data_IF_793655367401
#
_entry.id   IF_793655367401
#
_cell.length_a   1.000
_cell.length_b   1.000
_cell.length_c   1.000
_cell.angle_alpha   90.00
_cell.angle_beta   90.00
_cell.angle_gamma   90.00
#
_symmetry.space_group_name_H-M   'P 1'
#
loop_
_entity.id
_entity.type
_entity.pdbx_description
1 polymer ?
#
# COMPACT_ATOMS: atom_id res chain seq x y z
N UNK A 1 55.15 14.74 -21.15
CA UNK A 1 55.27 14.04 -22.50
C UNK A 1 55.71 12.76 -22.07
N UNK A 2 56.97 12.52 -21.63
CA UNK A 2 57.61 11.04 -21.05
C UNK A 2 56.85 10.36 -19.68
N UNK A 3 56.50 10.94 -19.20
CA UNK A 3 55.39 9.88 -18.10
C UNK A 3 54.48 9.22 -18.76
N UNK A 4 53.92 9.75 -19.45
CA UNK A 4 52.64 8.99 -19.96
C UNK A 4 52.67 8.14 -21.16
N UNK A 5 54.18 8.32 -21.96
CA UNK A 5 54.54 7.32 -22.97
C UNK A 5 54.97 5.96 -21.59
N UNK A 6 55.38 6.19 -20.90
CA UNK A 6 55.83 5.20 -20.18
C UNK A 6 54.82 4.35 -19.18
N UNK A 7 54.05 4.95 -18.67
CA UNK A 7 52.39 4.23 -18.38
C UNK A 7 51.78 3.62 -19.47
N UNK A 8 51.90 3.72 -20.66
CA UNK A 8 51.30 3.01 -22.17
C UNK A 8 52.17 1.00 -21.96
N UNK A 9 53.55 2.12 -22.29
CA UNK A 9 54.53 0.64 -22.65
C UNK A 9 54.33 -0.24 -21.28
N UNK A 10 54.13 -0.19 -19.89
CA UNK A 10 53.63 -0.81 -18.66
C UNK A 10 52.36 -1.89 -18.84
N UNK A 11 51.26 -0.80 -19.51
CA UNK A 11 49.94 -1.49 -19.68
C UNK A 11 49.99 -2.59 -20.83
N UNK A 12 50.64 -2.59 -21.85
CA UNK A 12 51.04 -3.49 -23.31
C UNK A 12 51.77 -4.62 -22.81
N UNK A 13 52.62 -4.28 -21.72
CA UNK A 13 53.60 -5.79 -21.31
C UNK A 13 53.25 -6.48 -20.58
N UNK A 14 52.00 -5.54 -19.79
CA UNK A 14 51.32 -6.78 -18.70
C UNK A 14 50.30 -7.65 -19.76
N UNK A 15 49.78 -6.83 -20.91
CA UNK A 15 48.55 -7.40 -21.31
C UNK A 15 49.25 -8.73 -22.04
N UNK A 16 50.60 -8.51 -22.67
CA UNK A 16 51.14 -9.93 -23.23
C UNK A 16 51.94 -10.81 -22.23
N UNK A 17 52.06 -10.34 -21.28
CA UNK A 17 52.17 -11.58 -20.55
C UNK A 17 51.04 -12.29 -19.88
N UNK A 18 49.79 -12.11 -20.20
CA UNK A 18 48.62 -12.50 -20.11
C UNK A 18 48.12 -13.35 -21.03
N UNK A 19 48.58 -12.98 -22.74
CA UNK A 19 48.03 -14.07 -23.47
C UNK A 19 49.03 -14.70 -23.55
N UNK A 20 50.27 -14.58 -23.32
CA UNK A 20 51.45 -15.79 -23.84
C UNK A 20 51.35 -16.35 -22.20
N UNK A 21 51.22 -16.26 -21.63
CA UNK A 21 51.06 -17.21 -19.95
C UNK A 21 49.86 -18.33 -20.18
N UNK A 22 48.21 -17.93 -21.12
CA UNK A 22 47.36 -18.88 -21.19
C UNK A 22 48.15 -19.84 -22.57
N UNK A 23 48.34 -19.35 -23.35
CA UNK A 23 48.95 -21.23 -24.42
C UNK A 23 50.02 -21.94 -23.89
N UNK A 24 51.11 -21.52 -22.59
CA UNK A 24 51.75 -22.59 -21.94
C UNK A 24 51.65 -23.10 -21.66
N UNK A 25 50.02 -23.21 -20.81
CA UNK A 25 50.17 -23.70 -19.44
C UNK A 25 49.10 -25.13 -19.65
N UNK A 26 49.24 -25.64 -20.96
CA UNK A 26 48.92 -27.13 -21.09
C UNK A 26 47.59 -27.05 -20.41
N UNK A 27 46.39 -26.45 -19.57
CA UNK A 27 45.70 -26.38 -19.12
C UNK A 27 44.59 -27.29 -19.99
N UNK A 28 43.71 -28.12 -19.82
CA UNK A 28 42.90 -29.20 -20.32
C UNK A 28 41.58 -28.47 -19.89
N UNK A 29 41.12 -27.48 -19.65
CA UNK A 29 40.27 -26.92 -19.09
C UNK A 29 39.25 -27.91 -19.78
N UNK A 30 37.89 -28.89 -18.43
CA UNK A 30 37.64 -29.37 -19.57
C UNK A 30 36.12 -28.74 -20.24
N UNK A 31 35.83 -28.22 -21.17
CA UNK A 31 34.99 -27.20 -21.73
C UNK A 31 33.44 -28.12 -21.03
N UNK A 32 32.93 -27.84 -20.09
CA UNK A 32 32.15 -28.07 -19.27
C UNK A 32 30.61 -27.59 -20.43
N UNK A 33 30.36 -28.58 -21.10
CA UNK A 33 29.33 -28.26 -21.85
C UNK A 33 28.00 -28.09 -20.69
N UNK A 34 27.78 -26.74 -20.18
CA UNK A 34 26.79 -26.38 -20.02
C UNK A 34 25.40 -27.07 -21.30
N UNK A 35 24.92 -27.84 -20.99
CA UNK A 35 23.84 -28.28 -21.22
C UNK A 35 22.90 -27.45 -20.63
N UNK A 36 22.34 -26.77 -21.21
CA UNK A 36 21.32 -25.84 -19.90
C UNK A 36 20.41 -26.87 -20.37
N UNK A 37 20.55 -26.96 -18.77
CA UNK A 37 19.29 -27.84 -18.38
C UNK A 37 18.80 -27.21 -17.65
N UNK A 38 17.30 -27.14 -17.71
CA UNK A 38 16.34 -26.19 -17.53
C UNK A 38 16.50 -26.13 -15.96
N UNK A 39 17.36 -25.00 -15.55
CA UNK A 39 17.52 -24.53 -14.43
C UNK A 39 16.04 -23.59 -14.40
N UNK A 40 14.80 -24.38 -13.37
CA UNK A 40 13.46 -23.68 -13.61
C UNK A 40 14.17 -21.99 -13.45
N UNK A 41 13.59 -21.42 -14.01
CA UNK A 41 13.21 -19.91 -14.00
C UNK A 41 12.96 -19.73 -12.62
N UNK A 42 14.10 -18.93 -12.64
CA UNK A 42 14.17 -18.32 -11.04
C UNK A 42 12.93 -17.31 -10.61
N UNK A 43 11.29 -18.21 -10.95
CA UNK A 43 10.37 -17.58 -10.49
C UNK A 43 10.35 -15.92 -9.76
N UNK A 44 10.29 -15.12 -10.76
CA UNK A 44 9.99 -13.20 -10.44
C UNK A 44 8.94 -13.60 -9.69
N UNK A 45 9.24 -13.70 -8.71
CA UNK A 45 7.83 -14.15 -7.43
C UNK A 45 7.45 -12.59 -7.14
N UNK A 46 5.96 -12.02 -7.46
CA UNK A 46 5.75 -11.04 -7.44
C UNK A 46 5.46 -11.16 -5.84
N UNK A 47 6.09 -10.08 -5.23
CA UNK A 47 5.28 -10.18 -3.73
C UNK A 47 3.98 -9.46 -3.65
N UNK A 48 3.18 -10.22 -2.70
CA UNK A 48 1.78 -10.12 -2.61
C UNK A 48 1.14 -10.43 -1.20
N UNK A 49 0.47 -9.70 -0.67
CA UNK A 49 -0.27 -9.35 0.20
C UNK A 49 -0.12 -11.28 1.10
N UNK A 50 -0.79 -12.16 0.40
CA UNK A 50 -1.17 -13.52 0.37
C UNK A 50 0.04 -13.99 0.94
N UNK A 51 1.18 -13.96 0.14
CA UNK A 51 2.87 -14.02 0.27
C UNK A 51 3.30 -14.23 1.67
N UNK A 52 2.98 -12.27 1.38
CA UNK A 52 3.46 -12.18 3.04
C UNK A 52 2.94 -12.45 4.56
N UNK A 53 1.48 -12.62 4.28
CA UNK A 53 0.72 -13.20 5.50
C UNK A 53 1.51 -14.61 5.23
N UNK A 54 1.74 -15.74 4.36
CA UNK A 54 1.98 -16.60 4.38
C UNK A 54 2.95 -17.15 5.27
N UNK A 55 4.04 -15.74 4.69
CA UNK A 55 5.82 -15.57 5.41
C UNK A 55 5.63 -15.58 7.29
N UNK A 56 4.53 -14.39 7.38
CA UNK A 56 4.05 -14.39 8.65
C UNK A 56 3.87 -15.55 9.63
N UNK A 57 2.71 -16.29 8.68
CA UNK A 57 1.92 -17.68 9.37
C UNK A 57 3.04 -18.64 9.56
N UNK A 58 3.73 -19.02 8.80
CA UNK A 58 4.67 -20.34 8.73
C UNK A 58 5.74 -19.86 10.13
N UNK A 59 6.30 -18.49 10.15
CA UNK A 59 7.20 -18.09 10.95
C UNK A 59 6.36 -18.78 12.26
N UNK A 60 4.84 -18.19 12.56
CA UNK A 60 4.42 -18.04 13.74
C UNK A 60 3.96 -19.48 14.50
N UNK A 61 3.93 -20.78 12.71
CA UNK A 61 4.00 -22.27 13.17
C UNK A 61 4.84 -22.95 13.50
N UNK A 62 5.85 -22.19 13.57
CA UNK A 62 7.03 -22.62 13.47
C UNK A 62 7.87 -22.31 14.94
N UNK A 63 6.97 -21.74 15.79
CA UNK A 63 7.15 -21.24 17.23
C UNK A 63 5.57 -21.72 17.87
N UNK A 64 4.98 -22.11 17.11
CA UNK A 64 3.87 -22.99 18.10
C UNK A 64 2.62 -22.06 18.10
N UNK A 65 2.83 -20.86 17.04
CA UNK A 65 1.26 -19.92 17.48
C UNK A 65 0.47 -20.17 16.60
N UNK A 66 -0.89 -19.76 16.40
CA UNK A 66 -1.75 -19.67 15.73
C UNK A 66 -1.70 -18.86 14.39
N UNK A 67 -2.45 -19.41 13.60
CA UNK A 67 -2.11 -18.52 12.53
C UNK A 67 -2.92 -17.24 12.51
N UNK A 68 -2.85 -16.65 11.13
CA UNK A 68 -3.62 -14.99 11.29
C UNK A 68 -4.57 -15.33 9.63
N UNK A 69 -5.83 -14.75 10.09
CA UNK A 69 -6.52 -14.59 8.60
C UNK A 69 -6.49 -13.32 8.38
N UNK A 70 -6.72 -13.02 6.64
CA UNK A 70 -6.77 -11.77 6.23
C UNK A 70 -8.11 -11.00 7.01
N UNK A 71 -7.76 -10.43 7.18
CA UNK A 71 -8.90 -8.80 6.94
C UNK A 71 -9.34 -7.53 6.52
N UNK A 72 -9.78 -6.99 5.59
CA UNK A 72 -10.19 -5.85 4.82
C UNK A 72 -9.69 -5.17 5.51
N UNK A 73 -10.48 -4.88 6.64
CA UNK A 73 -10.27 -3.25 7.26
C UNK A 73 -9.07 -3.39 7.47
N UNK A 74 -7.87 -4.30 8.55
CA UNK A 74 -6.59 -4.06 8.90
C UNK A 74 -5.95 -3.64 7.39
N UNK A 75 -6.55 -4.34 6.29
CA UNK A 75 -5.79 -4.07 5.03
C UNK A 75 -5.65 -2.55 4.77
N UNK A 76 -6.83 -1.85 4.83
CA UNK A 76 -7.40 -0.51 4.41
C UNK A 76 -6.28 0.19 5.41
N UNK A 77 -5.96 0.16 6.34
CA UNK A 77 -5.35 0.58 7.42
C UNK A 77 -3.99 0.28 6.94
N UNK A 78 -3.87 -0.67 6.85
CA UNK A 78 -2.19 -1.06 6.35
C UNK A 78 -2.12 0.07 4.83
N UNK A 79 -2.49 0.24 4.32
CA UNK A 79 -2.27 1.27 2.92
C UNK A 79 -2.47 2.10 3.16
N UNK A 80 -2.93 2.83 3.75
CA UNK A 80 -3.01 4.25 4.32
C UNK A 80 -1.41 4.68 5.34
N UNK A 81 -1.18 3.86 6.46
CA UNK A 81 0.06 3.71 7.40
C UNK A 81 1.40 3.47 5.79
N UNK A 82 0.96 2.66 5.19
CA UNK A 82 2.30 2.50 3.95
C UNK A 82 2.22 3.70 3.03
N UNK A 83 1.59 4.29 2.92
CA UNK A 83 1.05 5.80 1.76
C UNK A 83 1.97 6.94 2.63
N UNK A 84 1.84 6.84 3.82
CA UNK A 84 1.58 7.80 4.98
C UNK A 84 4.18 7.76 5.48
N UNK A 85 4.13 6.64 5.58
CA UNK A 85 5.41 6.25 5.96
C UNK A 85 6.23 6.29 4.68
N UNK A 86 5.79 6.13 3.32
CA UNK A 86 6.81 6.06 2.07
C UNK A 86 6.20 7.72 1.76
N UNK A 87 5.71 8.61 1.63
CA UNK A 87 5.78 9.75 1.30
C UNK A 87 6.25 11.04 2.23
N UNK A 88 5.78 10.49 3.67
CA UNK A 88 6.54 11.45 4.50
C UNK A 88 7.57 11.40 5.71
N UNK A 89 7.65 9.91 5.87
CA UNK A 89 8.75 9.21 6.61
C UNK A 89 8.14 9.58 7.69
N UNK A 90 7.07 9.61 8.24
CA UNK A 90 6.02 9.92 9.33
C UNK A 90 5.59 8.52 10.08
N UNK A 91 6.71 8.32 10.70
CA UNK A 91 6.88 6.47 11.19
C UNK A 91 5.87 6.58 12.64
N UNK A 92 5.59 7.66 13.25
CA UNK A 92 5.32 7.87 14.30
C UNK A 92 3.86 8.44 14.17
N UNK A 93 3.45 9.04 13.43
CA UNK A 93 2.45 10.04 12.97
C UNK A 93 2.28 11.61 13.55
N UNK A 94 3.75 11.93 13.93
CA UNK A 94 4.28 12.78 13.95
C UNK A 94 3.82 14.00 12.80
N UNK A 95 4.07 14.25 11.56
CA UNK A 95 4.02 14.84 11.09
C UNK A 95 2.67 14.77 10.47
N UNK A 96 1.68 14.08 10.48
CA UNK A 96 0.58 13.85 9.47
C UNK A 96 -0.48 13.72 10.21
N UNK A 97 -0.26 13.43 11.85
CA UNK A 97 -1.24 13.05 12.78
C UNK A 97 -2.14 11.56 12.36
N UNK A 98 -1.57 10.72 11.27
CA UNK A 98 -2.17 9.24 11.41
C UNK A 98 -1.25 8.22 12.09
N UNK A 99 -1.40 7.86 13.39
CA UNK A 99 -0.72 7.11 14.06
C UNK A 99 -1.35 5.85 13.54
N UNK A 100 -0.78 4.28 13.92
CA UNK A 100 -1.03 2.91 13.60
C UNK A 100 -2.47 3.16 13.97
N UNK A 101 -2.34 3.53 15.52
CA UNK A 101 -3.93 3.57 16.15
C UNK A 101 -5.00 4.30 15.24
N UNK A 102 -4.95 5.63 14.98
CA UNK A 102 -5.68 6.03 14.36
C UNK A 102 -6.16 5.30 13.18
N UNK A 103 -5.48 4.74 12.22
CA UNK A 103 -5.48 4.33 10.99
C UNK A 103 -6.75 3.17 10.96
N UNK A 104 -6.49 1.92 12.25
CA UNK A 104 -7.14 1.11 12.69
C UNK A 104 -8.65 1.65 13.34
N UNK A 105 -8.31 2.54 14.07
CA UNK A 105 -9.58 2.95 14.67
C UNK A 105 -10.29 4.18 13.19
N UNK A 106 -9.85 4.25 12.02
CA UNK A 106 -10.78 4.99 10.77
C UNK A 106 -11.25 4.19 10.10
N UNK A 107 -11.14 2.58 9.85
CA UNK A 107 -11.39 1.47 9.64
C UNK A 107 -12.79 0.75 10.01
N UNK A 108 -12.60 1.32 11.50
CA UNK A 108 -13.88 0.64 12.46
C UNK A 108 -13.56 -0.59 12.91
N UNK A 109 -12.31 -0.84 12.65
CA UNK A 109 -11.72 -1.85 13.34
C UNK A 109 -11.36 -2.41 15.39
N UNK A 110 -12.52 -2.72 15.42
CA UNK A 110 -12.06 -2.59 17.11
C UNK A 110 -11.38 -3.92 17.46
N UNK A 111 -9.88 -3.52 18.37
CA UNK A 111 -8.81 -4.54 18.75
C UNK A 111 -9.16 -4.68 20.33
N UNK A 112 -8.88 -6.18 20.85
CA UNK A 112 -7.82 -5.91 21.71
C UNK A 112 -6.20 -6.08 22.01
N UNK A 113 -6.12 -6.17 20.88
CA UNK A 113 -4.37 -6.45 20.64
C UNK A 113 -4.32 -6.04 18.98
N UNK A 114 -3.30 -4.86 19.28
CA UNK A 114 -3.05 -4.50 18.05
C UNK A 114 -1.42 -4.85 17.45
N UNK A 115 -0.85 -4.92 16.68
CA UNK A 115 0.89 -5.11 16.55
C UNK A 115 1.16 -4.46 14.73
N UNK A 116 2.11 -3.85 14.50
CA UNK A 116 2.80 -3.44 13.30
C UNK A 116 3.96 -4.16 12.69
N UNK A 117 4.28 -4.45 11.89
CA UNK A 117 5.48 -5.16 10.75
C UNK A 117 5.70 -4.03 9.56
N UNK A 118 6.69 -3.20 9.90
CA UNK A 118 6.70 -2.72 8.40
C UNK A 118 8.74 -2.67 8.26
N UNK A 119 8.40 -2.25 6.76
CA UNK A 119 9.61 -2.10 5.97
C UNK A 119 9.86 -1.25 5.02
N UNK A 120 10.18 -0.19 4.40
CA UNK A 120 10.24 0.66 3.29
C UNK A 120 11.88 0.43 2.55
N UNK A 121 11.67 0.53 1.26
CA UNK A 121 12.78 -0.18 0.01
C UNK A 121 13.67 -1.51 0.33
N UNK A 122 13.13 -2.40 1.03
CA UNK A 122 13.45 -3.56 1.13
C UNK A 122 13.97 -4.22 0.22
N UNK A 123 15.06 -5.22 -0.26
CA UNK A 123 15.45 -5.85 -1.27
C UNK A 123 14.74 -7.27 -1.21
N UNK A 124 14.06 -7.28 -2.14
CA UNK A 124 13.17 -8.61 -2.83
C UNK A 124 13.96 -9.86 -2.38
N UNK A 125 15.37 -9.93 -2.76
CA UNK A 125 16.39 -10.84 -2.20
C UNK A 125 16.65 -11.53 -0.61
N UNK A 126 16.70 -10.46 0.30
CA UNK A 126 16.13 -11.13 1.39
C UNK A 126 15.74 -11.60 2.27
N UNK A 127 16.12 -12.53 3.31
CA UNK A 127 14.74 -12.91 4.13
C UNK A 127 14.00 -11.86 5.03
N UNK A 128 12.62 -11.50 4.69
CA UNK A 128 12.09 -10.68 5.38
C UNK A 128 11.53 -10.88 6.99
N UNK A 129 11.48 -12.41 7.19
CA UNK A 129 11.06 -12.79 8.49
C UNK A 129 12.53 -12.33 9.63
N UNK A 130 13.60 -12.65 8.41
CA UNK A 130 14.74 -12.81 9.42
C UNK A 130 15.34 -11.46 9.89
N UNK A 131 14.57 -10.42 8.83
CA UNK A 131 14.90 -9.11 9.23
C UNK A 131 13.81 -8.51 10.30
N UNK A 132 12.50 -9.07 10.40
CA UNK A 132 11.82 -8.34 11.27
C UNK A 132 11.99 -8.72 12.87
N UNK A 133 12.70 -10.30 12.81
CA UNK A 133 13.11 -10.73 13.97
C UNK A 133 14.06 -10.51 14.71
N UNK A 134 14.94 -9.46 14.18
CA UNK A 134 15.67 -8.90 14.20
C UNK A 134 15.90 -7.34 15.28
N UNK A 135 14.58 -6.77 14.93
CA UNK A 135 13.73 -5.97 15.93
C UNK A 135 12.96 -6.30 17.02
N UNK A 136 13.31 -5.69 18.41
CA UNK A 136 12.42 -6.29 19.17
C UNK A 136 10.95 -5.99 18.91
N UNK A 137 10.46 -4.93 19.12
CA UNK A 137 8.76 -4.98 18.67
C UNK A 137 8.28 -5.13 17.70
N UNK A 138 9.19 -5.52 16.49
CA UNK A 138 8.49 -6.64 15.40
C UNK A 138 8.61 -8.09 15.94
N UNK A 139 9.53 -8.25 16.41
CA UNK A 139 9.72 -9.75 16.62
C UNK A 139 8.44 -10.08 17.75
N UNK A 140 8.23 -8.99 19.19
CA UNK A 140 7.07 -9.02 20.15
C UNK A 140 5.87 -9.00 19.18
N UNK A 141 6.02 -8.65 18.08
CA UNK A 141 4.34 -8.55 17.27
C UNK A 141 4.32 -9.80 16.86
N UNK A 142 5.44 -10.43 16.04
CA UNK A 142 5.21 -11.41 15.35
C UNK A 142 4.93 -12.86 16.36
N UNK A 143 5.69 -12.65 17.53
CA UNK A 143 5.71 -13.50 19.08
C UNK A 143 4.12 -13.47 19.39
N UNK A 144 3.25 -12.12 19.05
CA UNK A 144 2.33 -12.46 20.20
C UNK A 144 1.11 -13.06 20.24
N UNK A 145 0.57 -14.72 21.29
CA UNK A 145 -0.05 -15.37 20.65
C UNK A 145 -1.81 -14.60 20.64
N UNK A 146 -2.12 -14.02 21.04
CA UNK A 146 -3.35 -12.53 21.00
C UNK A 146 -3.97 -12.91 19.80
N UNK A 147 -2.65 -12.33 19.06
CA UNK A 147 -3.17 -12.04 17.28
C UNK A 147 -3.65 -13.04 16.63
N UNK A 148 -5.10 -12.52 15.87
CA UNK A 148 -5.93 -13.55 15.26
C UNK A 148 -6.30 -13.02 14.10
N UNK A 149 -6.07 -11.56 12.98
CA UNK A 149 -6.00 -11.08 12.34
C UNK A 149 -5.24 -10.41 11.38
N UNK A 150 -4.75 -10.50 10.18
CA UNK A 150 -4.05 -9.63 9.77
C UNK A 150 -4.24 -8.77 8.58
N UNK A 151 -3.83 -7.38 8.78
CA UNK A 151 -4.13 -6.68 6.72
C UNK A 151 -2.84 -6.10 6.73
N UNK A 152 -2.29 -6.49 5.16
CA UNK A 152 -1.25 -6.39 4.46
C UNK A 152 -1.36 -5.24 3.30
N UNK A 153 -0.14 -3.95 3.70
CA UNK A 153 -0.26 -3.07 2.46
C UNK A 153 1.44 -3.69 1.50
N UNK A 154 1.31 -4.33 0.54
CA UNK A 154 2.66 -4.19 -0.75
C UNK A 154 3.25 -3.22 -1.43
N UNK A 155 4.05 -2.11 -1.76
CA UNK A 155 4.26 -2.01 -3.12
C UNK A 155 5.71 -2.33 -3.07
N UNK A 156 5.82 -2.33 -4.54
CA UNK A 156 6.91 -3.05 -5.57
C UNK A 156 7.68 -1.51 -6.07
N UNK A 157 9.17 -1.98 -6.00
CA UNK A 157 10.07 -1.14 -6.28
C UNK A 157 11.38 -1.52 -6.92
N UNK A 158 11.11 -2.16 -8.47
CA UNK A 158 12.25 -2.49 -8.94
C UNK A 158 12.65 -3.81 -7.88
N UNK A 159 13.67 -3.95 -7.90
CA UNK A 159 14.47 -4.62 -6.65
C UNK A 159 14.14 -4.78 -5.76
N UNK A 160 13.33 -3.35 -5.23
CA UNK A 160 13.02 -3.66 -3.31
C UNK A 160 11.36 -3.48 -3.48
N UNK A 161 11.11 -3.55 -2.45
CA UNK A 161 9.41 -3.36 -2.03
C UNK A 161 9.17 -2.80 -0.73
N UNK A 162 8.64 -2.41 -0.57
CA UNK A 162 8.19 -1.42 0.83
C UNK A 162 6.24 -2.52 1.80
N UNK A 163 6.76 -2.93 2.50
CA UNK A 163 5.52 -3.02 3.06
C UNK A 163 5.20 -3.13 4.64
N UNK A 164 3.91 -2.88 5.15
CA UNK A 164 3.37 -3.06 6.17
C UNK A 164 2.11 -3.66 6.45
N UNK A 165 2.18 -4.44 7.46
CA UNK A 165 1.12 -5.21 8.03
C UNK A 165 0.96 -4.95 9.22
N UNK A 166 -0.58 -4.75 9.89
CA UNK A 166 -1.26 -4.78 10.61
C UNK A 166 -1.50 -6.06 11.33
N UNK A 167 -1.42 -6.45 12.60
CA UNK A 167 -1.85 -8.23 12.82
C UNK A 167 -2.50 -7.62 14.10
N UNK A 168 -4.14 -7.91 14.35
CA UNK A 168 -4.54 -7.56 15.18
C UNK A 168 -5.65 -8.56 16.02
N UNK A 169 -6.19 -8.49 16.62
CA UNK A 169 -7.05 -9.28 18.17
C UNK A 169 -8.31 -8.80 18.14
N UNK A 170 -9.35 -9.35 17.89
CA UNK A 170 -10.37 -8.75 17.60
C UNK A 170 -11.40 -8.36 19.13
N UNK A 171 -11.31 -7.27 19.44
CA UNK A 171 -11.62 -6.78 20.58
C UNK A 171 -13.26 -7.65 20.99
N UNK A 172 -13.28 -7.82 22.52
CA UNK A 172 -14.56 -8.05 22.56
C UNK A 172 -15.68 -6.87 22.35
N UNK A 173 -16.84 -7.32 21.41
CA UNK A 173 -17.55 -6.26 20.69
C UNK A 173 -18.40 -5.71 22.38
N UNK A 174 -17.85 -4.49 22.31
CA UNK A 174 -18.27 -3.38 23.42
C UNK A 174 -19.62 -3.61 22.35
N UNK A 175 -20.63 -3.94 23.19
CA UNK A 175 -22.22 -3.20 23.08
C UNK A 175 -22.13 -1.78 22.58
N UNK A 176 -22.30 -1.30 21.23
CA UNK A 176 -21.92 0.01 21.27
C UNK A 176 -22.43 0.89 22.54
N UNK A 177 -21.73 1.12 23.21
CA UNK A 177 -22.09 2.09 24.41
C UNK A 177 -21.75 3.23 23.50
N UNK A 178 -23.06 3.88 23.63
CA UNK A 178 -23.14 5.35 23.07
C UNK A 178 -23.07 5.91 24.24
N UNK A 179 -21.08 6.72 24.29
CA UNK A 179 -21.10 7.55 25.19
C UNK A 179 -21.72 8.81 25.20
N UNK A 180 -22.19 9.35 26.09
CA UNK A 180 -23.00 10.55 26.69
C UNK A 180 -22.17 11.23 25.62
N UNK A 181 -22.80 11.71 24.57
CA UNK A 181 -22.49 12.97 23.47
C UNK A 181 -22.14 14.50 24.20
N UNK A 182 -21.14 14.87 24.53
CA UNK A 182 -20.45 15.86 24.80
C UNK A 182 -20.18 16.42 23.13
N UNK A 183 -20.91 17.85 23.20
CA UNK A 183 -20.78 18.44 21.55
C UNK A 183 -19.56 19.22 21.34
N UNK A 184 -18.82 18.36 20.20
CA UNK A 184 -17.80 18.12 19.65
C UNK A 184 -17.66 17.60 18.19
N UNK A 185 -18.09 18.31 16.77
CA UNK A 185 -17.81 17.62 16.03
C UNK A 185 -17.46 16.30 15.51
N UNK A 186 -19.01 15.70 14.80
CA UNK A 186 -18.76 14.86 13.96
C UNK A 186 -17.50 14.83 12.71
N UNK A 187 -16.87 13.76 13.34
CA UNK A 187 -15.67 13.62 11.92
C UNK A 187 -16.20 12.07 11.77
N UNK A 188 -16.39 11.62 10.34
CA UNK A 188 -17.00 10.74 9.91
C UNK A 188 -15.81 9.99 8.92
N UNK A 189 -15.40 8.71 8.69
CA UNK A 189 -14.74 8.36 7.59
C UNK A 189 -14.40 7.64 6.26
N UNK A 190 -13.19 7.50 5.68
CA UNK A 190 -13.65 6.64 4.11
C UNK A 190 -14.20 5.44 4.37
N UNK A 191 -14.30 4.66 5.33
CA UNK A 191 -15.66 3.21 5.19
C UNK A 191 -17.03 4.04 5.53
N UNK A 192 -17.00 5.26 6.52
CA UNK A 192 -18.36 5.24 6.55
C UNK A 192 -19.41 5.86 5.73
N UNK A 193 -18.08 6.66 4.55
CA UNK A 193 -18.54 7.29 2.92
C UNK A 193 -18.86 6.72 1.96
N UNK A 194 -18.05 4.97 2.21
CA UNK A 194 -18.00 4.11 1.23
C UNK A 194 -19.09 3.34 1.48
N UNK A 195 -19.66 2.85 2.63
CA UNK A 195 -21.13 2.36 2.72
C UNK A 195 -21.89 3.37 2.81
N UNK A 196 -22.03 4.67 2.51
CA UNK A 196 -23.21 5.74 2.26
C UNK A 196 -23.40 5.66 0.71
N UNK A 197 -22.69 5.84 -0.12
CA UNK A 197 -22.32 5.95 -0.93
C UNK A 197 -22.93 4.22 -1.85
N UNK A 198 -22.67 3.33 -1.67
CA UNK A 198 -22.63 2.12 -1.91
C UNK A 198 -24.20 1.77 -1.48
N UNK A 199 -25.30 2.35 -0.72
CA UNK A 199 -26.12 1.87 -0.23
C UNK A 199 -27.27 2.66 -0.96
N UNK A 200 -26.89 4.34 -1.10
CA UNK A 200 -27.44 5.44 -2.04
C UNK A 200 -26.76 4.65 -3.49
N UNK A 201 -25.96 3.83 -4.08
CA UNK A 201 -26.19 3.19 -4.62
C UNK A 201 -27.43 1.98 -5.68
N UNK A 202 -27.36 1.81 -4.93
CA UNK A 202 -28.45 0.28 -4.53
C UNK A 202 -29.58 0.88 -4.71
N UNK A 203 -29.86 2.07 -3.78
CA UNK A 203 -31.37 3.21 -3.81
C UNK A 203 -32.00 3.42 -5.05
N UNK A 204 -30.77 3.81 -5.81
CA UNK A 204 -30.94 3.96 -7.47
C UNK A 204 -30.99 3.19 -8.26
N UNK A 205 -31.02 2.47 -8.20
CA UNK A 205 -31.04 1.21 -8.91
C UNK A 205 -29.58 0.44 -9.52
N UNK A 206 -28.74 0.74 -9.19
CA UNK A 206 -27.65 0.28 -9.82
C UNK A 206 -26.68 -0.10 -8.69
N UNK A 207 -25.58 -1.43 -9.80
CA UNK A 207 -24.94 -1.87 -8.47
C UNK A 207 -23.78 -1.30 -7.78
N UNK A 208 -23.66 -1.70 -6.77
CA UNK A 208 -22.27 -0.88 -5.79
C UNK A 208 -21.26 -1.46 -6.73
N UNK A 209 -20.54 -0.53 -6.35
CA UNK A 209 -18.85 -0.18 -5.95
C UNK A 209 -17.92 -1.43 -5.88
N UNK A 210 -16.81 -1.79 -7.13
CA UNK A 210 -16.52 -2.94 -6.50
C UNK A 210 -14.68 -2.15 -6.34
N UNK A 211 -14.05 -2.50 -4.93
CA UNK A 211 -13.04 -1.86 -5.07
C UNK A 211 -11.38 -1.87 -5.81
N UNK A 212 -10.72 -1.03 -6.18
CA UNK A 212 -9.58 -1.14 -7.13
C UNK A 212 -8.66 -1.00 -6.47
N UNK A 213 -7.26 -1.85 -6.16
CA UNK A 213 -6.06 -0.90 -5.45
C UNK A 213 -5.36 0.12 -6.25
N UNK A 214 -6.08 0.40 -7.51
CA UNK A 214 -5.11 1.04 -8.31
C UNK A 214 -6.13 2.52 -8.16
N UNK A 215 -6.95 2.54 -8.23
CA UNK A 215 -8.22 3.48 -7.55
C UNK A 215 -7.84 4.49 -6.34
N UNK A 216 -7.69 3.30 -5.27
CA UNK A 216 -7.16 3.72 -3.91
C UNK A 216 -6.38 4.17 -3.65
N UNK A 217 -4.91 4.03 -4.81
CA UNK A 217 -4.15 4.84 -4.66
C UNK A 217 -3.97 6.28 -5.05
N UNK A 218 -4.76 6.79 -6.21
CA UNK A 218 -5.24 7.60 -6.43
C UNK A 218 -6.15 8.49 -5.24
N UNK A 219 -7.39 7.78 -4.78
CA UNK A 219 -8.23 8.37 -3.71
C UNK A 219 -7.34 8.78 -2.52
N UNK A 220 -6.04 7.97 -1.97
CA UNK A 220 -5.35 8.19 -0.85
C UNK A 220 -4.51 9.59 -1.19
N UNK A 221 -3.89 9.45 -2.54
CA UNK A 221 -3.01 10.92 -3.37
C UNK A 221 -4.08 11.94 -2.71
N UNK A 222 -5.03 11.85 -3.36
CA UNK A 222 -6.08 13.24 -3.86
C UNK A 222 -6.36 13.41 -2.34
N UNK A 223 -6.91 12.49 -1.77
CA UNK A 223 -7.49 12.92 0.04
C UNK A 223 -6.12 13.86 0.60
N UNK A 224 -4.99 13.61 0.43
CA UNK A 224 -3.85 13.81 1.13
C UNK A 224 -3.99 15.58 0.51
N UNK A 225 -3.59 15.54 -0.48
CA UNK A 225 -3.97 17.10 -1.65
C UNK A 225 -4.69 17.94 -1.07
N UNK A 226 -6.13 17.35 -0.84
CA UNK A 226 -7.08 18.37 -0.54
C UNK A 226 -6.84 18.54 0.93
N UNK A 227 -6.41 17.42 1.85
CA UNK A 227 -5.96 17.66 3.38
C UNK A 227 -4.95 19.10 3.59
N UNK A 228 -4.36 19.19 2.62
CA UNK A 228 -2.98 20.29 2.85
C UNK A 228 -3.37 21.42 2.24
N UNK A 229 -4.34 21.39 1.12
CA UNK A 229 -5.08 22.54 0.70
C UNK A 229 -6.27 23.20 2.23
N UNK A 230 -6.76 22.25 2.85
CA UNK A 230 -7.20 22.76 3.56
C UNK A 230 -8.82 23.07 3.48
N UNK A 231 -8.86 23.13 2.06
CA UNK A 231 -10.65 23.52 1.09
C UNK A 231 -10.57 22.62 -0.12
N UNK A 232 -11.89 22.87 -0.86
CA UNK A 232 -11.53 22.40 -2.18
C UNK A 232 -10.82 22.97 -2.90
N UNK A 233 -10.70 22.17 -4.40
CA UNK A 233 -9.52 23.39 -5.26
C UNK A 233 -10.35 23.64 -6.14
N UNK A 234 -11.16 24.06 -5.70
CA UNK A 234 -12.12 24.89 -6.60
C UNK A 234 -11.96 24.27 -8.19
N UNK A 235 -12.45 23.10 -8.29
CA UNK A 235 -12.54 22.12 -9.34
C UNK A 235 -10.91 22.47 -10.53
N UNK A 236 -9.81 22.88 -9.63
CA UNK A 236 -8.25 22.52 -10.33
C UNK A 236 -8.51 21.05 -10.92
N UNK A 237 -8.98 19.74 -10.35
CA UNK A 237 -9.35 18.84 -10.78
C UNK A 237 -7.83 18.09 -10.43
N UNK A 238 -7.87 16.74 -11.05
CA UNK A 238 -7.04 15.58 -10.39
C UNK A 238 -6.03 15.08 -11.71
N UNK A 239 -6.09 15.55 -12.88
CA UNK A 239 -5.19 15.29 -13.69
C UNK A 239 -4.36 15.57 -13.70
N UNK A 240 -3.38 16.44 -13.17
CA UNK A 240 -2.01 16.18 -11.93
C UNK A 240 -1.55 14.95 -11.78
N UNK A 241 -2.29 14.59 -10.70
CA UNK A 241 -2.05 13.35 -10.07
C UNK A 241 -2.35 12.08 -10.79
N UNK A 242 -3.53 12.05 -11.77
CA UNK A 242 -3.23 11.12 -13.60
C UNK A 242 -2.30 10.89 -14.44
N UNK A 243 -1.89 12.36 -14.29
CA UNK A 243 -0.59 12.47 -15.16
C UNK A 243 0.92 12.11 -14.92
N UNK A 244 0.72 11.90 -13.66
CA UNK A 244 2.26 11.04 -12.69
C UNK A 244 2.65 9.89 -13.46
N UNK A 245 3.90 10.12 -13.71
CA UNK A 245 4.62 8.85 -14.99
C UNK A 245 4.49 7.21 -14.03
N UNK A 246 4.25 7.07 -12.50
CA UNK A 246 3.90 6.04 -12.32
C UNK A 246 2.54 5.63 -12.16
N UNK A 247 1.37 6.51 -12.76
CA UNK A 247 -0.48 6.74 -12.10
C UNK A 247 -0.78 6.65 -13.87
N UNK A 248 0.06 7.27 -14.30
CA UNK A 248 -0.67 7.40 -16.14
C UNK A 248 -1.37 6.37 -16.66
N UNK A 249 -0.51 4.93 -16.59
CA UNK A 249 -1.02 3.68 -16.94
C UNK A 249 -2.56 3.82 -16.29
N UNK A 250 -3.13 4.04 -15.10
CA UNK A 250 -4.32 3.74 -14.59
C UNK A 250 -5.27 4.68 -15.48
N UNK A 251 -4.97 6.18 -15.73
CA UNK A 251 -5.61 7.14 -16.37
C UNK A 251 -5.90 6.51 -18.08
N UNK A 252 -5.12 5.69 -18.34
CA UNK A 252 -4.90 5.38 -20.06
C UNK A 252 -5.97 3.88 -19.71
N UNK A 253 -6.14 3.32 -19.08
CA UNK A 253 -6.36 1.58 -18.65
C UNK A 253 -8.19 2.18 -18.49
N UNK A 254 -8.67 2.86 -17.69
CA UNK A 254 -9.63 3.37 -17.11
C UNK A 254 -10.51 4.45 -17.12
N UNK A 255 -11.35 4.93 -17.49
CA UNK A 255 -12.28 6.04 -17.90
C UNK A 255 -12.47 6.22 -16.26
N UNK A 256 -11.76 7.77 -16.02
CA UNK A 256 -12.02 7.74 -14.12
C UNK A 256 -12.86 9.07 -13.98
N UNK A 257 -13.31 8.97 -12.77
CA UNK A 257 -14.11 10.58 -12.44
C UNK A 257 -13.82 10.60 -11.02
N UNK A 258 -13.82 11.95 -10.67
CA UNK A 258 -13.39 12.40 -8.90
C UNK A 258 -14.48 13.06 -8.49
N UNK A 259 -14.92 12.63 -7.33
CA UNK A 259 -16.49 13.52 -6.88
C UNK A 259 -15.53 13.71 -5.29
N UNK A 260 -15.45 15.29 -4.88
CA UNK A 260 -14.88 15.44 -3.62
C UNK A 260 -16.40 16.26 -3.02
N UNK A 261 -16.07 16.29 -1.87
CA UNK A 261 -17.22 16.52 -0.74
C UNK A 261 -16.18 17.28 0.38
N UNK A 262 -17.04 18.17 1.42
CA UNK A 262 -16.19 18.62 1.98
C UNK A 262 -17.46 19.57 3.21
N UNK A 263 -16.96 19.52 4.16
CA UNK A 263 -17.99 20.30 5.24
C UNK A 263 -19.31 19.91 5.65
N UNK A 264 -20.02 18.53 5.49
CA UNK A 264 -20.84 17.99 6.11
C UNK A 264 -20.56 16.94 7.68
N UNK A 265 -21.63 17.17 8.16
CA UNK A 265 -21.69 16.66 9.95
C UNK A 265 -21.89 15.09 9.60
N UNK A 266 -22.49 14.56 8.31
CA UNK A 266 -22.60 12.86 8.35
C UNK A 266 -22.05 12.67 6.70
N UNK A 267 -22.03 11.18 6.88
CA UNK A 267 -21.64 10.44 5.47
C UNK A 267 -23.05 11.17 4.52
N UNK A 268 -24.55 11.01 5.29
CA UNK A 268 -25.39 10.78 4.12
C UNK A 268 -25.34 12.36 3.93
N UNK A 269 -25.48 13.28 5.07
CA UNK A 269 -25.41 14.75 4.12
C UNK A 269 -24.70 14.70 2.90
N UNK A 270 -22.99 14.28 3.14
CA UNK A 270 -22.28 14.41 2.23
C UNK A 270 -22.69 13.22 0.85
N UNK A 271 -23.32 12.10 0.64
CA UNK A 271 -24.09 11.27 -0.56
C UNK A 271 -25.13 12.55 -0.60
N UNK A 272 -25.64 12.85 0.57
CA UNK A 272 -26.81 14.07 -0.25
C UNK A 272 -26.25 15.08 -1.26
N UNK A 273 -25.26 15.37 -0.90
CA UNK A 273 -24.84 16.92 -1.77
C UNK A 273 -23.92 16.44 -2.74
N UNK A 274 -23.95 15.25 -3.34
CA UNK A 274 -23.56 15.24 -4.53
C UNK A 274 -24.79 14.64 -5.78
N UNK A 275 -26.39 14.59 -4.92
CA UNK A 275 -27.09 14.41 -5.80
C UNK A 275 -27.54 15.61 -6.12
N UNK A 276 -27.09 16.58 -5.79
CA UNK A 276 -27.62 18.19 -5.99
C UNK A 276 -27.27 18.93 -7.58
N UNK A 277 -26.27 17.97 -7.97
CA UNK A 277 -25.23 18.13 -9.56
C UNK A 277 -25.71 16.87 -10.07
N UNK A 278 -26.30 17.23 -11.85
CA UNK A 278 -26.23 15.96 -12.33
C UNK A 278 -24.63 15.54 -12.93
N UNK A 279 -23.32 16.67 -12.34
CA UNK A 279 -21.93 15.44 -12.49
C UNK A 279 -21.86 14.74 -11.40
N UNK A 280 -22.33 15.09 -10.51
CA UNK A 280 -21.98 14.77 -8.65
C UNK A 280 -23.20 13.48 -8.83
N UNK A 281 -24.11 13.44 -8.73
CA UNK A 281 -24.83 12.33 -9.19
C UNK A 281 -24.60 11.06 -10.15
N UNK A 282 -23.94 11.42 -11.17
CA UNK A 282 -23.59 10.40 -11.32
C UNK A 282 -22.36 8.71 -10.53
N UNK A 283 -22.01 9.79 -9.40
CA UNK A 283 -21.25 8.27 -8.68
C UNK A 283 -22.16 7.77 -8.03
N UNK A 284 -24.03 8.00 -8.11
CA UNK A 284 -24.76 7.63 -7.25
C UNK A 284 -25.60 6.77 -8.02
N UNK A 285 -25.83 7.34 -9.38
CA UNK A 285 -26.91 6.81 -10.11
C UNK A 285 -25.93 6.51 -10.97
N UNK A 286 -24.67 6.57 -11.87
CA UNK A 286 -24.17 5.95 -12.85
C UNK A 286 -23.96 4.59 -12.44
N UNK A 287 -24.51 4.01 -13.69
CA UNK A 287 -25.09 2.43 -13.47
C UNK A 287 -23.40 2.05 -14.49
N UNK A 288 -22.39 2.78 -15.60
CA UNK A 288 -21.07 2.69 -16.07
C UNK A 288 -20.78 2.46 -15.18
N UNK A 289 -20.28 2.92 -13.65
CA UNK A 289 -19.11 2.69 -12.80
C UNK A 289 -19.68 1.53 -12.05
N UNK A 290 -18.71 0.59 -12.52
CA UNK A 290 -18.56 -0.80 -11.83
C UNK A 290 -17.02 -0.85 -11.33
N UNK A 291 -16.08 0.57 -10.79
CA UNK A 291 -15.13 0.13 -9.98
C UNK A 291 -15.39 1.41 -9.09
N UNK A 292 -14.48 1.03 -8.32
CA UNK A 292 -13.99 2.79 -7.28
C UNK A 292 -13.78 2.19 -5.93
N UNK A 293 -12.83 3.73 -5.10
CA UNK A 293 -12.64 3.81 -4.07
C UNK A 293 -12.71 5.11 -3.26
N UNK A 294 -13.25 5.22 -2.08
CA UNK A 294 -13.32 6.42 -1.12
C UNK A 294 -12.64 6.56 0.07
N UNK A 295 -12.04 7.55 0.14
CA UNK A 295 -11.08 7.60 1.56
C UNK A 295 -11.93 9.62 1.97
N UNK A 296 -11.80 8.99 2.94
CA UNK A 296 -12.48 10.59 4.09
C UNK A 296 -12.09 10.59 5.32
N UNK A 297 -11.70 12.19 5.71
CA UNK A 297 -10.72 12.82 6.50
C UNK A 297 -11.40 14.21 7.39
N UNK A 298 -11.24 14.67 8.19
CA UNK A 298 -11.63 15.68 9.15
C UNK A 298 -12.53 16.70 7.84
N UNK A 299 -13.63 15.51 7.77
CA UNK A 299 -14.90 16.18 7.01
C UNK A 299 -14.98 16.66 5.08
N UNK A 300 -13.63 16.19 4.79
CA UNK A 300 -13.50 15.81 3.43
C UNK A 300 -13.24 14.41 3.33
N UNK A 301 -13.88 14.10 1.33
CA UNK A 301 -14.14 13.09 1.05
C UNK A 301 -13.29 12.90 -0.45
N UNK A 302 -13.07 12.19 -0.57
CA UNK A 302 -12.62 11.68 -1.95
C UNK A 302 -13.44 10.40 -2.58
N UNK A 303 -14.14 10.58 -3.52
CA UNK A 303 -14.51 8.71 -4.30
C UNK A 303 -13.72 9.69 -5.77
N UNK A 304 -12.97 8.30 -6.17
CA UNK A 304 -12.40 7.73 -7.29
C UNK A 304 -13.81 6.37 -8.00
N UNK A 305 -14.11 6.69 -8.89
CA UNK A 305 -14.47 5.89 -9.78
C UNK A 305 -14.62 5.82 -11.39
N UNK A 306 -14.40 4.24 -11.54
CA UNK A 306 -14.40 4.23 -12.93
C UNK A 306 -14.77 3.16 -13.64
N UNK A 307 -15.05 3.02 -14.48
CA UNK A 307 -15.61 1.66 -15.71
C UNK A 307 -14.55 1.60 -17.05
#
# INVERSE_FOLDING_TARGET
MIKNVLRIFTLLAAMTIVYFGFEKLGLNIPVINLQTTNAPSLIKTEWTEEKVLMMINDYRQKKGLGVLTPNEKLSMAAKARLAVLMQYEDSLGEITGLTREDAVEMVGYNYSWIGDLAVLGFFRSNDLTAFWTTQENSRQTLEEPNLKEAGIAVVMGGETMSIYALLGAPGKVKKATTRPSSPASASWGGPDLWVAVNNRRVEFGVNPLRQKDELCTIAAIRLNQILDLGELDAHAGFEPTLNREDLKWISEKYNISEFLVSGYSTPQESVAAWENTLGHKKLLSGGEYVWGCIYAQNKFGVAIAAY
#
